data_IF_234761938900
#
_entry.id   IF_234761938900
#
_cell.length_a   1.000
_cell.length_b   1.000
_cell.length_c   1.000
_cell.angle_alpha   90.00
_cell.angle_beta   90.00
_cell.angle_gamma   90.00
#
_symmetry.space_group_name_H-M   'P 1'
#
loop_
_entity.id
_entity.type
_entity.pdbx_description
1 polymer ?
#
# COMPACT_ATOMS: atom_id res chain seq x y z
N UNK A 1 -18.66 10.21 -6.07
CA UNK A 1 -19.32 10.88 -7.09
C UNK A 1 -18.86 9.95 -8.41
N UNK A 2 -17.64 9.64 -8.59
CA UNK A 2 -17.07 8.97 -9.75
C UNK A 2 -18.19 7.27 -9.90
N UNK A 3 -17.88 6.96 -8.87
CA UNK A 3 -18.66 5.51 -8.98
C UNK A 3 -20.67 5.76 -9.25
N UNK A 4 -20.69 6.98 -8.96
CA UNK A 4 -21.92 7.34 -9.43
C UNK A 4 -22.27 7.75 -10.64
N UNK A 5 -20.95 8.11 -11.37
CA UNK A 5 -20.99 8.67 -12.85
C UNK A 5 -20.66 7.66 -13.82
N UNK A 6 -20.35 6.32 -13.34
CA UNK A 6 -19.73 5.09 -13.86
C UNK A 6 -20.68 4.77 -14.68
N UNK A 7 -20.75 4.27 -16.06
CA UNK A 7 -21.61 3.44 -17.08
C UNK A 7 -21.88 2.16 -16.80
N UNK A 8 -20.52 1.05 -15.71
CA UNK A 8 -20.22 0.07 -15.86
C UNK A 8 -21.20 -0.47 -15.20
N UNK A 9 -21.41 -1.86 -15.74
CA UNK A 9 -22.88 -1.99 -15.00
C UNK A 9 -22.63 -3.63 -14.13
N UNK A 10 -23.17 -3.74 -12.84
CA UNK A 10 -22.87 -4.70 -11.89
C UNK A 10 -22.85 -4.06 -10.93
N UNK A 11 -22.74 -4.58 -9.36
CA UNK A 11 -22.49 -4.00 -8.09
C UNK A 11 -21.42 -3.84 -8.02
N UNK A 12 -21.32 -2.47 -7.22
CA UNK A 12 -20.23 -1.90 -7.14
C UNK A 12 -20.44 -1.73 -5.16
N UNK A 13 -18.90 -1.74 -4.75
CA UNK A 13 -18.81 -1.10 -3.27
C UNK A 13 -17.68 -0.03 -3.29
N UNK A 14 -18.13 0.57 -1.96
CA UNK A 14 -17.27 1.69 -1.84
C UNK A 14 -16.53 1.71 -0.34
N UNK A 15 -15.07 1.41 -0.38
CA UNK A 15 -14.63 1.51 0.76
C UNK A 15 -14.72 3.25 1.35
N UNK A 16 -14.99 3.64 2.68
CA UNK A 16 -14.11 4.83 2.96
C UNK A 16 -14.44 4.75 4.51
N UNK A 17 -12.96 5.55 4.99
CA UNK A 17 -12.62 5.88 6.64
C UNK A 17 -13.83 6.15 7.48
N UNK A 18 -13.81 5.73 8.27
CA UNK A 18 -14.97 5.93 9.54
C UNK A 18 -14.43 7.13 10.46
N UNK A 19 -13.31 7.66 9.81
CA UNK A 19 -12.65 9.14 10.28
C UNK A 19 -12.79 10.45 9.54
N UNK A 20 -12.46 11.40 9.76
CA UNK A 20 -12.49 12.26 9.74
C UNK A 20 -11.59 12.57 8.40
N UNK A 21 -11.41 13.40 7.07
CA UNK A 21 -10.53 13.02 6.27
C UNK A 21 -9.53 13.66 6.46
N UNK A 22 -8.56 12.98 6.18
CA UNK A 22 -6.36 13.53 6.75
C UNK A 22 -6.48 14.62 5.59
N UNK A 23 -6.06 15.79 6.50
CA UNK A 23 -5.64 17.11 5.82
C UNK A 23 -3.85 16.92 5.13
N UNK A 24 -3.27 15.80 5.37
CA UNK A 24 -2.18 15.19 4.54
C UNK A 24 -2.70 14.50 3.35
N UNK A 25 -3.70 14.00 2.72
CA UNK A 25 -4.19 13.53 2.19
C UNK A 25 -5.02 14.20 0.96
N UNK A 26 -5.62 15.42 1.54
CA UNK A 26 -6.45 16.07 0.77
C UNK A 26 -5.34 17.23 0.33
N UNK A 27 -4.57 17.16 0.13
CA UNK A 27 -3.06 18.07 -0.94
C UNK A 27 -2.94 16.82 -2.03
N UNK A 28 -3.41 15.89 -2.23
CA UNK A 28 -3.38 14.41 -3.18
C UNK A 28 -4.80 14.10 -3.64
N UNK A 29 -5.33 14.93 -4.59
CA UNK A 29 -6.70 14.96 -5.20
C UNK A 29 -7.08 13.88 -6.10
N UNK A 30 -8.01 12.97 -5.64
CA UNK A 30 -8.19 12.10 -6.20
C UNK A 30 -8.63 11.55 -7.55
N UNK A 31 -8.18 11.24 -8.53
CA UNK A 31 -8.21 10.99 -9.69
C UNK A 31 -9.36 9.71 -10.77
N UNK A 32 -9.72 10.04 -12.08
CA UNK A 32 -10.48 9.04 -12.19
C UNK A 32 -9.89 7.85 -12.85
N UNK A 33 -8.79 7.53 -11.66
CA UNK A 33 -7.71 6.41 -12.68
C UNK A 33 -7.90 5.14 -11.61
N UNK A 34 -7.53 3.87 -11.94
CA UNK A 34 -7.25 2.58 -11.05
C UNK A 34 -6.50 2.86 -10.21
N UNK A 35 -5.24 3.54 -10.32
CA UNK A 35 -4.76 3.84 -8.80
C UNK A 35 -3.68 5.33 -9.34
N UNK A 36 -3.20 6.40 -8.91
CA UNK A 36 -2.24 7.29 -8.54
C UNK A 36 -0.60 7.08 -7.65
N UNK A 37 0.01 7.46 -8.75
CA UNK A 37 1.45 7.92 -7.67
C UNK A 37 1.18 9.16 -6.86
N UNK A 38 1.35 9.01 -6.11
CA UNK A 38 1.40 10.36 -4.77
C UNK A 38 3.05 11.10 -4.81
N UNK A 39 3.55 9.87 -5.06
CA UNK A 39 5.39 10.67 -4.95
C UNK A 39 6.02 9.20 -5.82
N UNK A 40 6.76 9.94 -6.96
CA UNK A 40 7.18 9.08 -7.95
C UNK A 40 8.59 9.96 -7.94
N UNK A 41 10.07 8.67 -8.03
CA UNK A 41 11.62 9.31 -8.12
C UNK A 41 11.92 8.32 -9.32
N UNK A 42 12.56 9.08 -9.89
CA UNK A 42 13.27 8.37 -10.81
C UNK A 42 14.59 7.11 -10.36
N UNK A 43 14.29 6.05 -10.92
CA UNK A 43 15.13 4.97 -10.68
C UNK A 43 14.82 4.49 -9.30
N UNK A 44 14.05 4.57 -8.43
CA UNK A 44 13.10 3.98 -7.05
C UNK A 44 13.14 2.24 -7.50
N UNK A 45 13.51 1.58 -6.55
CA UNK A 45 13.23 0.12 -6.56
C UNK A 45 11.95 -0.14 -5.52
N UNK A 46 11.73 0.57 -5.03
CA UNK A 46 10.79 0.13 -3.54
C UNK A 46 9.42 1.48 -3.77
N UNK A 47 8.44 0.53 -3.95
CA UNK A 47 6.59 0.54 -4.10
C UNK A 47 6.69 0.61 -2.66
N UNK A 48 5.77 1.13 -2.28
CA UNK A 48 4.91 1.67 -1.20
C UNK A 48 3.53 1.48 -1.80
N UNK A 49 2.78 0.91 -1.55
CA UNK A 49 1.05 0.61 -2.03
C UNK A 49 0.26 0.62 -0.63
N UNK A 50 -1.09 1.57 -0.48
CA UNK A 50 -2.04 1.45 0.05
C UNK A 50 -3.11 2.23 -0.63
N UNK A 51 -4.14 1.89 0.49
CA UNK A 51 -5.51 2.81 -0.02
C UNK A 51 -5.77 3.71 1.69
N UNK A 52 -6.95 4.32 1.20
CA UNK A 52 -7.61 5.01 2.29
C UNK A 52 -7.00 5.81 3.27
N UNK A 53 -7.58 5.47 4.83
CA UNK A 53 -6.28 6.31 5.66
C UNK A 53 -4.52 5.62 6.19
N UNK A 54 -4.57 4.57 5.77
CA UNK A 54 -3.31 3.75 5.44
C UNK A 54 -2.36 4.47 5.06
N UNK A 55 -2.67 5.26 3.93
CA UNK A 55 -1.92 6.34 3.14
C UNK A 55 -1.16 7.37 3.71
N UNK A 56 -1.53 7.62 5.13
CA UNK A 56 -0.78 8.74 6.00
C UNK A 56 0.31 8.21 6.45
N UNK A 57 0.40 7.04 6.87
CA UNK A 57 2.14 6.11 7.34
C UNK A 57 2.64 5.93 6.18
N UNK A 58 2.00 5.48 5.35
CA UNK A 58 2.70 5.17 3.85
C UNK A 58 3.70 6.23 3.38
N UNK A 59 3.26 7.81 3.50
CA UNK A 59 3.49 9.00 2.76
C UNK A 59 5.20 9.19 4.11
N UNK A 60 4.18 9.06 4.92
CA UNK A 60 5.20 9.28 6.21
C UNK A 60 6.58 8.28 6.08
N UNK A 61 5.86 6.88 5.78
CA UNK A 61 7.41 5.64 5.35
C UNK A 61 8.59 6.30 4.60
N UNK A 62 7.17 6.45 3.56
CA UNK A 62 8.21 7.54 1.82
C UNK A 62 9.19 8.45 2.67
N UNK A 63 8.49 9.29 3.30
CA UNK A 63 9.30 10.54 3.60
C UNK A 63 10.57 10.11 4.46
N UNK A 64 10.27 9.37 5.31
CA UNK A 64 11.43 8.73 5.81
C UNK A 64 12.72 7.68 5.27
N UNK A 65 12.53 6.92 4.05
CA UNK A 65 13.03 5.78 3.79
C UNK A 65 13.86 6.97 2.48
N UNK A 66 13.03 8.18 1.88
CA UNK A 66 13.83 8.85 0.94
C UNK A 66 15.02 10.01 1.57
N UNK A 67 14.77 10.52 2.62
CA UNK A 67 15.60 10.79 3.79
C UNK A 67 16.95 10.57 3.52
N UNK A 68 16.76 8.82 3.97
CA UNK A 68 17.86 8.07 3.99
C UNK A 68 18.46 7.62 2.60
N UNK A 69 18.05 8.20 1.86
CA UNK A 69 18.31 7.72 0.01
C UNK A 69 18.05 6.34 -0.50
N UNK A 70 17.01 5.87 0.40
CA UNK A 70 16.22 4.56 -0.48
C UNK A 70 15.03 4.57 -0.88
N UNK A 71 15.06 5.17 -2.26
CA UNK A 71 14.39 6.10 -2.86
C UNK A 71 12.98 5.03 -3.37
N UNK A 72 11.66 5.33 -2.86
CA UNK A 72 10.58 4.80 -2.81
C UNK A 72 9.16 5.65 -3.65
N UNK A 73 8.93 5.11 -4.10
CA UNK A 73 7.32 5.59 -4.85
C UNK A 73 6.57 4.96 -4.00
N UNK A 74 5.11 6.16 -4.17
CA UNK A 74 3.98 5.79 -3.16
C UNK A 74 2.81 5.82 -4.38
N UNK A 75 2.27 4.54 -4.26
CA UNK A 75 1.08 3.87 -5.40
C UNK A 75 -0.17 3.94 -4.14
N UNK A 76 -1.13 5.02 -4.72
CA UNK A 76 -2.78 4.81 -4.01
C UNK A 76 -3.26 4.11 -4.89
N UNK A 77 -4.36 2.90 -4.39
CA UNK A 77 -5.35 2.08 -5.23
C UNK A 77 -6.53 2.84 -4.99
N UNK A 78 -6.79 3.29 -6.29
CA UNK A 78 -8.08 3.87 -6.25
C UNK A 78 -9.56 2.67 -6.24
N UNK A 79 -8.59 1.81 -7.06
CA UNK A 79 -9.87 0.83 -7.71
C UNK A 79 -9.38 -0.43 -6.90
N UNK A 80 -10.06 -0.95 -5.72
CA UNK A 80 -9.48 -2.14 -5.20
C UNK A 80 -9.34 -3.62 -5.99
N UNK A 81 -10.27 -3.43 -6.32
CA UNK A 81 -10.68 -4.85 -7.34
C UNK A 81 -11.85 -4.93 -8.37
N UNK A 82 -11.21 -5.38 -9.44
CA UNK A 82 -10.34 -6.50 -10.20
C UNK A 82 -8.81 -5.54 -10.17
N UNK A 83 -7.49 -6.23 -9.79
CA UNK A 83 -6.59 -5.18 -10.61
C UNK A 83 -6.68 -5.20 -12.28
N UNK A 84 -5.74 -4.51 -12.23
CA UNK A 84 -5.70 -3.85 -13.95
C UNK A 84 -4.34 -4.92 -14.62
N UNK A 85 -4.15 -5.88 -15.47
CA UNK A 85 -2.45 -5.91 -16.06
C UNK A 85 -2.13 -4.40 -16.01
N UNK A 86 -2.07 -3.32 -16.33
CA UNK A 86 -1.38 -2.00 -16.56
C UNK A 86 -0.97 -1.79 -14.70
N UNK A 87 -1.67 -2.07 -13.65
CA UNK A 87 -0.80 -1.83 -12.55
C UNK A 87 -0.26 -3.23 -11.65
N UNK A 88 -0.45 -4.44 -12.15
CA UNK A 88 0.51 -5.57 -12.13
C UNK A 88 1.81 -5.44 -12.56
N UNK A 89 1.96 -4.73 -14.15
CA UNK A 89 3.16 -4.14 -14.62
C UNK A 89 3.45 -3.38 -14.12
N UNK A 90 2.93 -2.05 -13.43
CA UNK A 90 3.61 -1.24 -12.81
C UNK A 90 4.49 -1.49 -11.66
N UNK A 91 4.16 -2.45 -10.68
CA UNK A 91 3.84 -2.89 -9.55
C UNK A 91 5.82 -3.71 -9.48
N UNK A 92 5.68 -4.34 -10.69
CA UNK A 92 6.63 -6.04 -10.98
C UNK A 92 7.72 -5.38 -11.82
N UNK A 93 7.88 -4.01 -11.68
CA UNK A 93 9.33 -3.07 -11.89
C UNK A 93 9.95 -2.56 -10.79
N UNK A 94 9.61 -3.18 -9.59
CA UNK A 94 10.15 -2.49 -8.46
C UNK A 94 10.71 -3.72 -7.73
N UNK A 95 11.77 -4.00 -7.29
CA UNK A 95 12.23 -5.07 -6.54
C UNK A 95 11.42 -5.71 -5.10
N UNK A 96 11.03 -4.48 -4.58
CA UNK A 96 10.40 -4.68 -2.99
C UNK A 96 8.91 -3.78 -3.60
N UNK A 97 7.54 -4.37 -2.82
CA UNK A 97 6.90 -4.14 -3.06
C UNK A 97 5.81 -3.96 -1.60
N UNK A 98 5.96 -2.88 -0.70
CA UNK A 98 5.13 -2.89 0.68
C UNK A 98 3.58 -2.77 0.19
N UNK A 99 2.98 -3.77 0.68
CA UNK A 99 1.49 -3.26 0.43
C UNK A 99 1.15 -3.26 2.15
N UNK A 100 0.43 -2.03 2.31
CA UNK A 100 0.13 -1.85 4.00
C UNK A 100 -2.07 -1.74 3.71
N UNK A 101 -2.57 -2.53 4.65
CA UNK A 101 -3.94 -2.15 4.83
C UNK A 101 -4.18 -3.02 6.61
N UNK A 102 -5.29 -1.42 6.10
CA UNK A 102 -6.11 -2.09 7.95
C UNK A 102 -7.15 -2.92 7.42
N UNK A 103 -6.73 -4.06 7.43
CA UNK A 103 -7.84 -5.46 6.70
C UNK A 103 -6.29 -6.75 7.39
N UNK A 104 -7.43 -7.62 7.61
CA UNK A 104 -7.29 -8.82 8.13
C UNK A 104 -6.38 -9.20 6.79
N UNK A 105 -5.14 -9.72 7.27
CA UNK A 105 -4.17 -10.03 6.02
C UNK A 105 -4.12 -11.30 4.73
N UNK A 106 -5.45 -12.59 5.70
CA UNK A 106 -6.05 -13.22 4.76
C UNK A 106 -7.32 -12.70 4.32
N UNK A 107 -7.44 -12.91 2.74
CA UNK A 107 -7.76 -12.73 2.17
C UNK A 107 -8.23 -11.20 1.62
N UNK A 108 -7.44 -10.70 2.33
CA UNK A 108 -6.91 -8.70 2.14
C UNK A 108 -6.68 -8.75 0.97
N UNK A 109 -6.87 -7.55 0.24
CA UNK A 109 -6.31 -6.86 -1.09
C UNK A 109 -4.80 -6.82 -1.19
N UNK A 110 -4.35 -7.13 -0.33
CA UNK A 110 -2.42 -7.43 -1.05
C UNK A 110 -2.38 -8.89 -0.89
N UNK A 111 -2.78 -9.64 -0.45
CA UNK A 111 -2.92 -11.12 -0.98
C UNK A 111 -3.44 -11.14 -2.63
N UNK A 112 -4.54 -10.81 -2.75
CA UNK A 112 -4.32 -10.84 -3.92
C UNK A 112 -3.60 -10.00 -5.13
N UNK A 113 -2.82 -9.38 -4.45
CA UNK A 113 -1.55 -8.83 -5.22
C UNK A 113 -0.50 -9.16 -5.31
N UNK A 114 -0.53 -9.58 -4.75
CA UNK A 114 1.30 -10.58 -3.86
C UNK A 114 0.92 -11.95 -5.23
N UNK A 115 -0.23 -12.61 -5.22
CA UNK A 115 -0.74 -13.82 -5.99
C UNK A 115 -0.79 -13.22 -7.59
N UNK A 116 -1.02 -11.94 -7.96
CA UNK A 116 -0.86 -11.52 -9.08
C UNK A 116 0.32 -10.91 -9.95
N UNK A 117 1.19 -10.58 -8.43
CA UNK A 117 2.47 -10.42 -8.89
C UNK A 117 3.18 -11.94 -9.20
N UNK A 118 3.28 -12.63 -8.29
CA UNK A 118 3.67 -14.42 -8.87
C UNK A 118 3.16 -14.98 -9.52
N UNK A 119 2.01 -14.76 -10.58
CA UNK A 119 1.68 -15.07 -11.63
C UNK A 119 2.21 -14.75 -12.67
N UNK A 120 2.62 -13.47 -12.63
CA UNK A 120 3.20 -13.10 -13.31
C UNK A 120 4.99 -13.50 -13.51
N UNK A 121 5.21 -14.02 -12.68
CA UNK A 121 6.46 -14.07 -12.61
C UNK A 121 7.31 -13.45 -11.70
N UNK A 122 6.93 -12.73 -11.44
CA UNK A 122 7.69 -11.73 -10.67
C UNK A 122 8.64 -11.93 -9.49
N UNK A 123 9.95 -11.55 -9.39
CA UNK A 123 11.09 -12.38 -8.60
C UNK A 123 11.24 -11.35 -7.24
N UNK A 124 10.54 -10.22 -7.09
CA UNK A 124 11.24 -9.25 -6.33
C UNK A 124 10.44 -9.75 -5.17
N UNK A 125 10.07 -8.64 -3.68
CA UNK A 125 10.08 -8.81 -2.49
C UNK A 125 8.66 -8.65 -2.15
N UNK A 126 7.87 -8.91 -1.89
CA UNK A 126 6.96 -8.53 -1.33
C UNK A 126 6.55 -8.87 0.24
N UNK A 127 6.29 -7.46 0.51
CA UNK A 127 5.78 -7.34 2.15
C UNK A 127 4.81 -7.24 2.20
N UNK A 128 4.02 -7.72 2.81
CA UNK A 128 2.15 -7.38 3.31
C UNK A 128 2.24 -6.94 4.78
N UNK A 129 2.00 -5.77 4.69
CA UNK A 129 2.17 -5.49 6.72
C UNK A 129 0.12 -5.17 6.18
N UNK A 130 -0.29 -6.11 7.19
CA UNK A 130 -1.80 -6.20 7.66
C UNK A 130 -1.90 -6.73 8.65
N UNK A 131 -3.70 -6.85 9.67
CA UNK A 131 -3.78 -7.08 10.80
C UNK A 131 -3.62 -8.85 10.67
N UNK A 132 -2.47 -9.39 11.32
CA UNK A 132 -2.32 -10.73 11.63
C UNK A 132 -2.96 -11.40 13.07
N UNK A 133 -3.88 -10.85 13.40
CA UNK A 133 -4.46 -11.08 14.94
C UNK A 133 -6.20 -11.43 14.58
N UNK A 134 -6.92 -12.14 15.10
CA UNK A 134 -8.31 -12.29 14.82
C UNK A 134 -8.92 -11.34 16.31
N UNK A 135 -8.43 -10.62 17.12
CA UNK A 135 -9.19 -9.88 18.04
C UNK A 135 -8.04 -9.03 18.46
N UNK A 136 -8.43 -7.36 17.85
CA UNK A 136 -7.66 -6.50 18.40
C UNK A 136 -7.83 -5.95 19.67
N UNK A 137 -7.33 -5.13 20.49
CA UNK A 137 -7.97 -4.72 21.70
C UNK A 137 -8.54 -3.44 21.52
N UNK A 138 -9.56 -3.39 22.55
CA UNK A 138 -10.61 -1.79 22.52
C UNK A 138 -8.99 -0.53 22.79
N UNK A 139 -8.86 0.15 21.51
CA UNK A 139 -7.75 0.81 21.89
C UNK A 139 -8.24 2.13 20.93
N UNK A 140 -7.24 3.20 21.18
CA UNK A 140 -7.18 4.10 19.89
C UNK A 140 -6.72 3.65 18.57
N UNK A 141 -7.13 4.72 17.13
CA UNK A 141 -6.53 4.43 16.26
C UNK A 141 -5.05 3.85 16.17
N UNK A 142 -4.32 5.17 16.38
CA UNK A 142 -2.63 5.04 16.66
C UNK A 142 -2.02 3.77 17.65
N UNK A 143 -2.65 4.04 19.00
CA UNK A 143 -2.91 2.64 19.31
C UNK A 143 -2.71 1.06 18.77
N UNK A 144 -3.74 1.14 17.85
CA UNK A 144 -3.88 0.04 17.09
C UNK A 144 -3.12 -0.59 16.02
N UNK A 145 -2.61 0.64 15.48
CA UNK A 145 -1.72 0.73 14.23
C UNK A 145 0.15 0.11 14.77
N UNK A 146 -0.14 0.82 15.77
CA UNK A 146 1.45 0.96 16.92
C UNK A 146 1.47 -1.25 17.31
N UNK A 147 0.18 -1.69 18.02
CA UNK A 147 0.08 -3.24 17.75
C UNK A 147 0.05 -3.97 17.00
N UNK A 148 -0.13 -3.53 15.75
CA UNK A 148 -0.56 -4.62 14.19
C UNK A 148 0.76 -4.19 13.49
N UNK A 149 2.18 -2.84 13.73
CA UNK A 149 2.98 -2.71 13.04
C UNK A 149 2.44 -2.28 11.64
N UNK A 150 1.42 -1.19 11.71
CA UNK A 150 0.65 -0.62 10.61
C UNK A 150 1.31 0.98 10.56
N UNK A 151 2.05 1.41 11.72
CA UNK A 151 2.65 2.36 11.92
C UNK A 151 3.74 2.79 10.91
N UNK A 152 4.12 3.98 11.10
CA UNK A 152 5.54 4.30 9.60
C UNK A 152 6.31 3.67 10.41
N UNK A 153 7.45 4.02 11.74
CA UNK A 153 7.92 3.55 11.93
C UNK A 153 8.32 1.96 11.67
N UNK A 154 7.37 1.05 11.73
CA UNK A 154 7.47 -0.54 11.70
C UNK A 154 7.49 -0.77 9.89
N UNK A 155 6.59 0.04 9.42
CA UNK A 155 6.90 -0.26 7.88
C UNK A 155 8.34 0.57 7.37
N UNK A 156 8.78 1.47 8.62
CA UNK A 156 10.21 1.55 7.63
C UNK A 156 10.88 0.32 7.76
N UNK A 157 11.28 -0.30 9.14
CA UNK A 157 11.87 -1.13 9.76
C UNK A 157 11.47 -2.17 8.72
N UNK A 158 10.05 -2.96 8.42
CA UNK A 158 9.69 -3.96 7.36
C UNK A 158 10.62 -3.54 6.38
N UNK A 159 10.98 -2.31 5.49
CA UNK A 159 10.90 -1.97 4.00
C UNK A 159 13.01 -2.66 4.19
N UNK A 160 13.64 -1.82 5.60
CA UNK A 160 15.15 -2.18 6.08
C UNK A 160 15.60 -3.46 5.93
N UNK A 161 14.74 -4.53 6.85
CA UNK A 161 14.92 -5.71 6.63
C UNK A 161 14.91 -6.61 5.79
N UNK A 162 14.05 -6.34 4.68
CA UNK A 162 13.93 -6.45 3.56
C UNK A 162 15.00 -6.55 2.41
N UNK A 163 15.04 -4.89 3.05
CA UNK A 163 16.99 -4.49 1.57
C UNK A 163 18.03 -5.33 2.80
N UNK A 164 18.25 -5.34 3.64
CA UNK A 164 19.19 -5.94 4.56
C UNK A 164 19.15 -7.60 3.92
N UNK A 165 18.33 -8.36 3.66
CA UNK A 165 18.60 -10.48 3.49
C UNK A 165 18.52 -10.10 2.01
N UNK A 166 18.46 -9.21 0.75
CA UNK A 166 18.41 -9.05 -0.26
C UNK A 166 20.56 -9.06 -0.34
N UNK A 167 21.14 -8.31 0.40
CA UNK A 167 22.59 -8.24 0.15
C UNK A 167 23.12 -9.63 0.26
N UNK A 168 22.59 -10.20 1.55
CA UNK A 168 23.38 -11.49 2.40
C UNK A 168 22.72 -13.01 1.27
N UNK A 169 21.89 -12.59 -0.19
CA UNK A 169 21.72 -13.85 -0.90
C UNK A 169 22.50 -13.53 -2.06
N UNK A 170 23.40 -13.00 -1.75
CA UNK A 170 24.88 -12.52 -2.90
C UNK A 170 26.00 -13.63 -3.00
#
# INVERSE_FOLDING_TARGET
HYLLQDTVSGPRAIRYPRGGESAKLAQYPCTKREYDFLYETPGAEILLVSYADELEDILETADQLNAASQDADVLRLVKLYPFTDKLIDTASKYKIVLFAEECVAAGGIGEHLAYALQQKGWNGRFLHCAVHTACLPHATVPQIKQCTGLDAADLVQAVRAALTKGENEL
#
